data_IF_340625959589
#
_entry.id   IF_340625959589
#
_cell.length_a   1.000
_cell.length_b   1.000
_cell.length_c   1.000
_cell.angle_alpha   90.00
_cell.angle_beta   90.00
_cell.angle_gamma   90.00
#
_symmetry.space_group_name_H-M   'P 1'
#
loop_
_entity.id
_entity.type
_entity.pdbx_description
1 polymer ?
#
# COMPACT_ATOMS: atom_id res chain seq x y z
N UNK A 1 14.34 -18.64 10.50
CA UNK A 1 13.99 -17.63 11.10
C UNK A 1 14.89 -16.52 10.87
N UNK A 2 14.38 -15.99 9.47
CA UNK A 2 15.31 -14.82 8.83
C UNK A 2 15.07 -13.94 9.33
N UNK A 3 15.72 -12.73 10.03
CA UNK A 3 16.11 -11.47 10.69
C UNK A 3 16.66 -11.00 9.35
N UNK A 4 15.74 -11.03 8.41
CA UNK A 4 15.69 -9.95 6.94
C UNK A 4 15.74 -8.56 8.01
N UNK A 5 16.50 -7.32 7.71
CA UNK A 5 16.35 -6.49 7.89
C UNK A 5 15.61 -5.92 7.22
N UNK A 6 13.76 -5.77 8.41
CA UNK A 6 13.20 -5.03 7.96
C UNK A 6 12.89 -3.36 7.74
N UNK A 7 12.84 -2.54 6.69
CA UNK A 7 12.97 -1.83 6.81
C UNK A 7 12.28 -0.78 7.04
N UNK A 8 12.32 0.02 8.13
CA UNK A 8 11.03 0.82 8.89
C UNK A 8 11.00 1.93 8.76
N UNK A 9 9.65 2.13 7.93
CA UNK A 9 9.83 3.64 7.49
C UNK A 9 8.72 4.17 7.52
N UNK A 10 9.05 5.62 8.43
CA UNK A 10 7.82 6.77 8.90
C UNK A 10 6.96 7.10 7.76
N UNK A 11 5.90 7.57 8.15
CA UNK A 11 4.85 8.00 7.12
C UNK A 11 5.16 9.21 6.54
N UNK A 12 6.10 9.91 6.28
CA UNK A 12 6.37 11.16 5.88
C UNK A 12 7.49 10.10 4.46
N UNK A 13 8.12 9.34 4.70
CA UNK A 13 8.90 8.56 3.69
C UNK A 13 7.82 7.74 3.12
N UNK A 14 6.78 6.96 3.91
CA UNK A 14 5.86 6.37 2.38
C UNK A 14 5.23 7.93 1.74
N UNK A 15 4.86 8.33 2.35
CA UNK A 15 3.99 9.92 1.92
C UNK A 15 4.97 10.18 0.20
N UNK A 16 6.46 10.28 0.74
CA UNK A 16 7.33 10.62 -0.26
C UNK A 16 7.95 9.50 -1.26
N UNK A 17 7.60 8.39 -1.17
CA UNK A 17 7.33 7.74 -1.90
C UNK A 17 6.00 6.94 -2.76
N UNK A 18 4.68 7.81 -2.65
CA UNK A 18 3.97 8.19 -3.42
C UNK A 18 3.52 8.98 -3.74
N UNK A 19 4.00 9.86 -4.09
CA UNK A 19 4.12 11.40 -5.06
C UNK A 19 3.59 12.35 -4.13
N UNK A 20 4.15 12.29 -2.59
CA UNK A 20 4.04 13.34 -1.72
C UNK A 20 2.50 13.86 -1.58
N UNK A 21 1.29 12.64 -1.96
CA UNK A 21 -0.29 12.97 -1.56
C UNK A 21 -0.18 12.15 -0.22
N UNK A 22 -0.63 13.34 1.19
CA UNK A 22 -1.04 12.40 2.14
C UNK A 22 -2.78 11.93 2.25
N UNK A 23 -3.41 12.63 1.36
CA UNK A 23 -4.61 12.27 1.71
C UNK A 23 -4.96 11.11 0.85
N UNK A 24 -4.03 10.66 0.02
CA UNK A 24 -4.15 9.44 -1.34
C UNK A 24 -4.00 8.47 -0.02
N UNK A 25 -2.67 8.46 0.61
CA UNK A 25 -2.01 7.66 1.37
C UNK A 25 -3.01 7.33 3.06
N UNK A 26 -3.82 8.05 3.50
CA UNK A 26 -4.82 8.22 4.24
C UNK A 26 -5.88 7.06 3.66
N UNK A 27 -6.55 7.57 2.27
CA UNK A 27 -7.52 6.65 2.12
C UNK A 27 -6.91 5.61 1.52
N UNK A 28 -6.12 4.93 1.54
CA UNK A 28 -5.69 3.73 1.30
C UNK A 28 -5.58 3.04 2.34
N UNK A 29 -4.98 3.70 3.56
CA UNK A 29 -4.64 2.84 4.74
C UNK A 29 -6.75 2.60 5.53
N UNK A 30 -7.30 3.41 5.30
CA UNK A 30 -8.85 3.70 5.58
C UNK A 30 -9.55 2.49 4.76
N UNK A 31 -9.33 1.82 3.30
CA UNK A 31 -9.57 1.14 2.73
C UNK A 31 -8.77 0.02 2.86
N UNK A 32 -7.86 -0.24 4.05
CA UNK A 32 -7.83 -1.29 4.57
C UNK A 32 -6.68 -2.24 3.27
N UNK A 33 -5.96 -1.55 2.58
CA UNK A 33 -4.94 -1.60 1.27
C UNK A 33 -3.68 -1.98 2.23
N UNK A 34 -3.11 -1.12 3.37
CA UNK A 34 -2.30 -1.49 4.13
C UNK A 34 -2.99 -1.73 5.41
N UNK A 35 -2.62 -2.39 6.34
CA UNK A 35 -3.30 -2.55 7.42
C UNK A 35 -2.11 -1.57 8.65
N UNK A 36 -1.93 -0.78 9.22
CA UNK A 36 -1.67 -0.45 10.22
C UNK A 36 -2.20 -0.04 12.06
N UNK A 37 -1.82 -0.20 12.86
CA UNK A 37 -2.23 0.28 14.44
C UNK A 37 -1.89 1.64 14.82
N UNK A 38 -3.15 1.96 15.28
CA UNK A 38 -3.34 3.82 15.98
C UNK A 38 -2.88 4.43 14.70
N UNK A 39 -2.49 5.77 15.09
CA UNK A 39 -2.50 6.75 14.19
C UNK A 39 -1.20 6.56 12.98
N UNK A 40 -1.87 7.44 12.06
CA UNK A 40 -0.52 6.91 10.70
C UNK A 40 0.73 7.32 10.54
N UNK A 41 0.45 8.83 11.33
CA UNK A 41 1.91 9.54 11.59
C UNK A 41 2.56 8.96 12.72
N UNK A 42 2.20 8.30 13.15
CA UNK A 42 3.20 7.61 14.58
C UNK A 42 3.44 6.13 13.92
N UNK A 43 2.57 5.74 13.33
CA UNK A 43 2.79 4.45 12.78
C UNK A 43 4.25 4.14 11.87
N UNK A 44 4.71 2.89 12.29
CA UNK A 44 5.93 2.43 11.44
C UNK A 44 5.76 1.59 10.22
N UNK A 45 6.25 1.54 9.15
CA UNK A 45 5.62 0.73 8.18
C UNK A 45 6.81 0.25 7.01
N UNK A 46 6.75 -1.36 7.34
CA UNK A 46 7.90 -2.04 6.72
C UNK A 46 7.76 -1.84 4.72
N UNK A 47 8.96 -2.22 4.59
CA UNK A 47 9.47 -2.67 2.86
C UNK A 47 8.43 -3.38 2.23
N UNK A 48 7.25 -4.25 2.74
CA UNK A 48 6.63 -4.71 2.24
C UNK A 48 5.31 -4.14 2.09
N UNK A 49 4.87 -3.23 3.30
CA UNK A 49 3.65 -2.42 2.86
C UNK A 49 3.66 -1.14 1.75
N UNK A 50 5.53 -1.08 1.95
CA UNK A 50 5.81 0.32 0.91
C UNK A 50 5.50 -0.60 -0.46
N UNK A 51 6.28 -1.75 -0.86
CA UNK A 51 5.71 -1.90 -2.15
C UNK A 51 4.07 -2.38 -2.67
N UNK A 52 3.41 -2.54 -1.79
CA UNK A 52 1.93 -2.83 -2.03
C UNK A 52 1.56 -1.38 -2.11
N UNK A 53 1.64 -0.43 -1.59
CA UNK A 53 1.09 1.29 -1.58
C UNK A 53 1.73 1.98 -3.08
N UNK A 54 3.22 1.56 -3.23
CA UNK A 54 3.69 1.46 -4.79
C UNK A 54 3.02 1.07 -5.88
N UNK A 55 2.84 -0.16 -5.62
CA UNK A 55 1.70 -0.76 -6.55
C UNK A 55 0.03 -0.56 -6.69
N UNK A 56 0.04 -0.28 -5.41
CA UNK A 56 -1.70 0.42 -4.98
C UNK A 56 -1.82 1.95 -6.17
N UNK A 57 -0.61 3.11 -5.88
CA UNK A 57 -0.58 3.97 -6.04
C UNK A 57 -0.27 4.09 -7.98
N UNK A 58 0.44 3.28 -8.64
CA UNK A 58 0.56 2.85 -9.95
C UNK A 58 -1.03 2.44 -10.43
N UNK A 59 -1.72 1.68 -10.22
CA UNK A 59 -3.00 1.40 -10.02
C UNK A 59 -4.38 2.06 -10.29
N UNK A 60 -4.00 3.21 -8.99
CA UNK A 60 -4.80 4.56 -8.55
C UNK A 60 -4.91 5.39 -10.08
N UNK A 61 -3.37 5.62 -10.35
CA UNK A 61 -2.95 6.40 -11.20
C UNK A 61 -3.30 6.27 -12.52
N UNK A 62 -3.16 5.03 -13.01
CA UNK A 62 -3.43 4.61 -14.48
C UNK A 62 -4.75 4.18 -14.93
N UNK A 63 -5.76 4.31 -13.44
CA UNK A 63 -6.94 3.51 -13.85
C UNK A 63 -7.89 4.89 -13.40
N UNK A 64 -7.13 6.29 -13.09
CA UNK A 64 -7.88 7.46 -12.55
C UNK A 64 -8.81 7.10 -11.55
N UNK A 65 -8.45 5.85 -10.19
CA UNK A 65 -9.06 5.21 -9.46
C UNK A 65 -9.12 5.68 -8.32
N UNK A 66 -10.55 5.85 -7.36
CA UNK A 66 -10.60 5.75 -6.01
C UNK A 66 -9.62 4.87 -5.32
N UNK A 67 -9.44 5.15 -3.73
CA UNK A 67 -9.24 4.52 -3.10
C UNK A 67 -9.84 3.05 -3.04
N UNK A 68 -11.15 2.52 -2.57
CA UNK A 68 -12.10 1.86 -2.43
C UNK A 68 -11.79 0.69 -4.08
N UNK A 69 -11.88 1.72 -5.01
CA UNK A 69 -11.45 1.11 -6.97
C UNK A 69 -10.30 0.17 -6.56
N UNK A 70 -9.45 1.09 -6.24
CA UNK A 70 -7.89 0.61 -5.74
C UNK A 70 -7.41 -0.85 -5.07
N UNK A 71 -8.76 -1.03 -4.26
CA UNK A 71 -8.34 -2.08 -3.15
C UNK A 71 -8.93 -3.36 -4.17
N UNK A 72 -10.28 -3.06 -4.92
CA UNK A 72 -11.10 -3.94 -5.67
C UNK A 72 -9.90 -4.41 -6.86
N UNK A 73 -9.49 -3.90 -7.11
CA UNK A 73 -8.65 -4.68 -8.78
C UNK A 73 -7.21 -4.70 -7.87
N UNK A 74 -6.82 -4.33 -7.04
CA UNK A 74 -5.95 -5.03 -6.15
C UNK A 74 -5.99 -6.42 -5.65
N UNK A 75 -6.67 -6.57 -4.72
CA UNK A 75 -7.56 -8.02 -4.80
C UNK A 75 -7.75 -8.77 -5.86
N UNK A 76 -8.49 -8.48 -7.45
CA UNK A 76 -8.66 -9.14 -8.43
C UNK A 76 -7.13 -9.63 -9.02
N UNK A 77 -6.24 -8.86 -8.92
CA UNK A 77 -4.80 -8.82 -9.46
C UNK A 77 -4.20 -10.35 -8.55
N UNK A 78 -4.33 -9.82 -7.43
CA UNK A 78 -3.81 -10.76 -6.54
C UNK A 78 -4.56 -12.56 -6.90
N UNK A 79 -5.95 -12.53 -6.76
CA UNK A 79 -6.72 -13.56 -7.04
C UNK A 79 -6.24 -14.50 -8.16
N UNK A 80 -5.83 -13.72 -9.66
CA UNK A 80 -5.27 -13.92 -10.82
C UNK A 80 -4.34 -14.37 -10.65
N UNK A 81 -3.36 -13.84 -10.04
CA UNK A 81 -1.57 -14.68 -10.04
C UNK A 81 -2.07 -15.91 -8.92
N UNK A 82 -2.72 -16.42 -8.02
CA UNK A 82 -2.98 -17.57 -7.37
C UNK A 82 -3.77 -18.42 -8.59
N UNK A 83 -4.18 -18.08 -9.24
CA UNK A 83 -5.13 -18.80 -10.54
C UNK A 83 -3.93 -19.20 -11.62
N UNK A 84 -3.39 -18.45 -11.78
CA UNK A 84 -2.51 -18.80 -13.02
C UNK A 84 -1.01 -19.56 -12.28
N UNK A 85 -0.65 -19.58 -10.74
CA UNK A 85 0.47 -20.55 -10.33
C UNK A 85 -0.31 -21.66 -10.08
N UNK A 86 -1.51 -22.17 -10.32
CA UNK A 86 -2.41 -23.52 -10.14
C UNK A 86 -1.91 -24.29 -11.96
#
# INVERSE_FOLDING_TARGET
>A
MNQEQDIQLTFDEIVRACDNNVDWVVSVIEEEIISIHGNPQQASFSGFQLARLRRAHRISRDFDAGAAATALILQLLDELEVLRKG
#
